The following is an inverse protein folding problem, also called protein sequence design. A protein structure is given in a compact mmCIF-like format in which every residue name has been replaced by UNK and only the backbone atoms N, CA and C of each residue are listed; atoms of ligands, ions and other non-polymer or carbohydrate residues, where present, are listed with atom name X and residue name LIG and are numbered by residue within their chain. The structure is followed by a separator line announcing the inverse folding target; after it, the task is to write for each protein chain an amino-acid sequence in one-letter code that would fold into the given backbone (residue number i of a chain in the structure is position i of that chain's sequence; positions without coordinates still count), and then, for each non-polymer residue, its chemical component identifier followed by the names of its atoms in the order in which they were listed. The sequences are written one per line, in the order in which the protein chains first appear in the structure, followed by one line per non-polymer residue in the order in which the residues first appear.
data_IF_866192152896
#
_entry.id   IF_866192152896
#
_cell.length_a   1.000
_cell.length_b   1.000
_cell.length_c   1.000
_cell.angle_alpha   90.00
_cell.angle_beta   90.00
_cell.angle_gamma   90.00
#
_symmetry.space_group_name_H-M   'P 1'
#
loop_
_entity.id
_entity.type
_entity.pdbx_description
1 polymer ?
#
# COMPACT_ATOMS: atom_id res chain seq x y z
N UNK A 1 28.30 19.67 11.68
CA UNK A 1 27.11 19.77 11.46
C UNK A 1 26.29 18.71 11.04
N UNK A 2 24.92 17.76 12.03
CA UNK A 2 24.18 17.16 11.45
C UNK A 2 24.09 17.13 10.28
N UNK A 3 23.85 16.06 9.41
CA UNK A 3 23.30 16.13 8.26
C UNK A 3 21.67 16.05 7.96
N UNK A 4 21.25 16.79 7.43
CA UNK A 4 19.86 17.41 7.29
C UNK A 4 19.32 16.18 7.29
N UNK A 5 19.53 14.63 6.56
CA UNK A 5 19.18 13.40 7.02
C UNK A 5 18.49 12.63 8.01
N UNK A 6 19.76 13.18 9.02
CA UNK A 6 19.97 13.14 10.44
C UNK A 6 18.80 13.78 11.21
N UNK A 7 18.64 14.83 10.85
CA UNK A 7 17.52 15.74 11.15
C UNK A 7 16.08 15.48 11.13
N UNK A 8 15.69 15.40 9.73
CA UNK A 8 14.58 14.90 8.79
C UNK A 8 14.09 13.68 10.17
N UNK A 9 14.99 12.02 10.46
CA UNK A 9 14.52 11.24 10.68
C UNK A 9 14.46 11.42 12.17
N UNK A 10 15.09 12.16 12.57
CA UNK A 10 14.89 12.56 14.35
C UNK A 10 12.88 13.33 14.55
N UNK A 11 13.04 14.42 13.70
CA UNK A 11 11.87 14.52 13.92
C UNK A 11 10.52 14.00 13.66
N UNK A 12 10.87 13.11 12.62
CA UNK A 12 9.61 11.94 12.03
C UNK A 12 9.63 11.41 13.23
N UNK A 13 9.97 10.73 14.35
CA UNK A 13 10.00 10.09 15.25
C UNK A 13 9.36 10.77 16.46
N UNK A 14 9.47 11.95 16.78
CA UNK A 14 8.97 12.43 17.39
C UNK A 14 7.26 13.03 17.31
N UNK A 15 6.84 12.98 16.22
CA UNK A 15 5.73 13.76 16.08
C UNK A 15 4.82 12.90 15.81
N UNK A 16 3.82 12.04 16.45
CA UNK A 16 2.41 10.95 15.92
C UNK A 16 1.42 11.58 15.54
N UNK A 17 1.58 13.35 15.08
CA UNK A 17 0.59 14.10 14.11
C UNK A 17 1.49 13.63 12.77
N UNK A 18 2.75 13.56 12.42
CA UNK A 18 3.09 13.43 11.40
C UNK A 18 2.89 12.03 10.30
N UNK A 19 2.37 11.38 11.20
CA UNK A 19 1.91 9.69 10.72
C UNK A 19 1.48 9.73 9.68
N UNK A 20 0.21 10.54 9.39
CA UNK A 20 -0.73 10.79 8.11
C UNK A 20 -0.11 11.03 7.00
N UNK A 21 0.78 10.37 6.14
CA UNK A 21 1.67 10.22 4.52
C UNK A 21 0.41 9.96 3.69
N UNK A 22 -0.01 11.35 3.10
CA UNK A 22 -0.76 10.69 1.83
C UNK A 22 0.13 10.22 0.72
N UNK A 23 -1.04 9.83 0.28
CA UNK A 23 -0.07 8.91 -1.59
C UNK A 23 -0.61 10.64 -2.28
N UNK A 24 0.86 11.25 -3.10
CA UNK A 24 0.18 11.89 -4.19
C UNK A 24 -0.34 11.08 -5.30
N UNK A 25 -0.98 12.50 -6.00
CA UNK A 25 -1.67 12.15 -6.66
C UNK A 25 -1.54 11.35 -8.21
N UNK A 26 0.26 11.85 -8.08
CA UNK A 26 0.58 11.40 -9.07
C UNK A 26 1.24 9.65 -9.72
N UNK A 27 1.25 9.48 -8.40
CA UNK A 27 1.73 7.97 -7.48
C UNK A 27 0.58 7.37 -7.88
N UNK A 28 -0.54 7.43 -7.73
CA UNK A 28 -1.71 7.04 -7.32
C UNK A 28 -2.21 6.92 -9.04
N UNK A 29 -2.12 8.05 -9.72
CA UNK A 29 -2.19 7.82 -11.34
C UNK A 29 -1.26 7.33 -11.83
N UNK A 30 0.25 6.82 -11.89
CA UNK A 30 1.16 5.88 -12.30
C UNK A 30 0.76 4.51 -12.04
N UNK A 31 0.80 4.32 -10.48
CA UNK A 31 0.28 3.12 -10.47
C UNK A 31 -0.78 2.45 -11.07
N UNK A 32 -2.02 3.49 -11.52
CA UNK A 32 -3.18 2.63 -12.38
C UNK A 32 -2.85 2.91 -13.52
N UNK A 33 -2.10 3.54 -14.36
CA UNK A 33 -1.49 3.07 -15.70
C UNK A 33 -0.92 2.42 -15.78
N UNK A 34 0.19 1.38 -15.38
CA UNK A 34 0.63 0.31 -15.08
C UNK A 34 -0.12 -1.06 -15.29
N UNK A 35 -0.91 -0.73 -14.13
CA UNK A 35 -1.84 -1.91 -13.53
C UNK A 35 -3.01 -2.01 -14.68
N UNK A 36 -3.65 -0.95 -14.83
CA UNK A 36 -5.27 -0.96 -15.89
C UNK A 36 -5.02 -1.84 -17.42
N UNK A 37 -3.82 -1.81 -17.63
CA UNK A 37 -3.71 -2.46 -19.30
C UNK A 37 -3.94 -4.44 -19.02
N UNK A 38 -3.18 -4.63 -17.74
CA UNK A 38 -3.40 -6.27 -17.40
C UNK A 38 -4.42 -6.50 -16.90
N UNK A 39 -5.10 -5.57 -16.20
CA UNK A 39 -6.65 -5.95 -15.55
C UNK A 39 -7.74 -5.82 -16.62
N UNK A 40 -7.60 -4.64 -17.55
CA UNK A 40 -8.80 -4.85 -18.64
C UNK A 40 -8.54 -5.83 -19.76
N UNK A 41 -7.58 -6.24 -19.97
CA UNK A 41 -7.22 -7.19 -20.61
C UNK A 41 -7.47 -8.53 -20.39
N UNK A 42 -7.40 -8.68 -19.19
CA UNK A 42 -7.61 -10.44 -18.17
C UNK A 42 -8.45 -10.59 -17.37
N UNK A 43 -8.95 -9.44 -16.94
CA UNK A 43 -10.27 -9.66 -15.93
C UNK A 43 -11.75 -9.10 -16.57
N UNK A 44 -12.53 -9.71 -16.50
CA UNK A 44 -14.04 -9.65 -16.84
C UNK A 44 -14.43 -8.84 -16.38
N UNK A 45 -14.36 -8.78 -15.27
CA UNK A 45 -14.97 -7.95 -13.87
C UNK A 45 -14.38 -6.20 -13.92
N UNK A 46 -13.48 -5.97 -14.79
CA UNK A 46 -13.00 -4.53 -14.89
C UNK A 46 -13.99 -3.58 -15.08
N UNK A 47 -13.90 -2.26 -14.61
CA UNK A 47 -14.37 -1.43 -14.25
C UNK A 47 -15.92 -1.77 -12.98
N UNK A 48 -17.35 -1.51 -12.97
CA UNK A 48 -18.27 -1.96 -12.27
C UNK A 48 -18.30 -3.05 -11.25
N UNK A 49 -17.78 -3.87 -11.46
CA UNK A 49 -17.75 -4.91 -10.58
C UNK A 49 -16.26 -5.30 -10.14
N UNK A 50 -14.97 -4.90 -10.79
CA UNK A 50 -13.78 -4.64 -9.81
C UNK A 50 -13.86 -3.97 -8.71
N UNK A 51 -13.24 -4.77 -7.92
CA UNK A 51 -13.24 -4.08 -6.35
C UNK A 51 -11.95 -4.28 -5.78
N UNK A 52 -11.58 -3.03 -5.50
CA UNK A 52 -10.66 -2.37 -4.46
C UNK A 52 -10.63 -1.85 -3.18
N UNK A 53 -9.81 -2.88 -2.42
CA UNK A 53 -10.09 -2.88 -1.32
C UNK A 53 -8.43 -1.89 -0.14
N UNK A 54 -9.15 -0.99 -0.06
CA UNK A 54 -7.64 0.27 0.66
C UNK A 54 -7.68 -0.24 2.49
N UNK A 55 -6.90 -0.79 3.22
CA UNK A 55 -7.38 -1.04 4.82
C UNK A 55 -6.67 0.45 5.57
N UNK A 56 -5.94 1.29 4.71
CA UNK A 56 -5.76 2.41 4.96
C UNK A 56 -6.24 3.28 4.52
N UNK A 57 -7.58 3.66 4.26
CA UNK A 57 -7.65 4.36 2.73
C UNK A 57 -7.73 5.98 2.80
N UNK A 58 -7.52 6.72 4.31
CA UNK A 58 -7.21 7.99 4.62
C UNK A 58 -8.32 8.82 3.83
N UNK A 59 -7.88 9.53 2.81
CA UNK A 59 -8.82 10.90 1.86
C UNK A 59 -8.99 9.77 0.58
N UNK A 60 -8.51 8.53 0.35
CA UNK A 60 -9.05 8.25 -1.26
C UNK A 60 -8.32 8.29 -2.08
N UNK A 61 -7.06 9.00 -1.88
CA UNK A 61 -6.33 9.79 -2.70
C UNK A 61 -5.20 8.67 -3.76
N UNK A 62 -5.05 7.43 -3.03
CA UNK A 62 -4.85 5.78 -3.68
C UNK A 62 -5.64 5.31 -4.43
N UNK A 63 -6.76 5.33 -3.90
CA UNK A 63 -7.77 4.68 -4.84
C UNK A 63 -8.47 5.62 -5.72
N UNK A 64 -8.48 6.90 -6.16
CA UNK A 64 -9.00 7.96 -6.83
C UNK A 64 -8.73 7.41 -7.91
N UNK A 65 -7.87 7.23 -8.97
CA UNK A 65 -7.69 6.59 -10.34
C UNK A 65 -8.44 5.38 -10.84
N UNK A 66 -8.76 4.34 -9.34
CA UNK A 66 -10.02 3.08 -10.00
C UNK A 66 -11.05 3.58 -9.67
N UNK A 67 -11.36 4.42 -8.71
CA UNK A 67 -13.04 4.93 -8.81
C UNK A 67 -13.55 5.93 -9.47
N UNK A 68 -12.24 6.63 -10.04
CA UNK A 68 -12.44 7.30 -11.98
C UNK A 68 -12.99 6.26 -13.02
N UNK A 69 -11.98 5.07 -13.13
CA UNK A 69 -12.46 3.79 -13.71
C UNK A 69 -14.17 3.01 -13.37
N UNK A 70 -14.81 3.53 -12.62
CA UNK A 70 -15.94 2.87 -12.09
C UNK A 70 -15.40 2.10 -11.27
N UNK A 71 -14.93 1.26 -10.55
CA UNK A 71 -13.99 0.40 -9.47
C UNK A 71 -15.03 0.62 -8.58
N UNK A 72 -15.14 -0.48 -7.73
CA UNK A 72 -15.62 -0.28 -6.43
C UNK A 72 -14.78 -0.34 -5.09
N UNK A 73 -14.74 0.79 -4.64
CA UNK A 73 -13.79 1.18 -3.33
C UNK A 73 -14.17 0.98 -2.35
N UNK A 74 -13.43 -0.07 -1.94
CA UNK A 74 -13.59 -0.69 -0.46
C UNK A 74 -12.60 -0.29 0.68
N UNK A 75 -13.38 0.40 1.92
CA UNK A 75 -12.02 1.31 2.44
C UNK A 75 -12.50 0.81 4.06
N UNK A 76 -11.18 0.44 4.84
CA UNK A 76 -10.83 1.32 6.25
C UNK A 76 -10.22 1.95 6.51
N UNK A 77 -10.76 2.86 7.76
CA UNK A 77 -9.60 3.11 8.55
C UNK A 77 -10.09 3.57 9.80
N UNK A 78 -9.51 4.05 11.02
CA UNK A 78 -9.70 4.06 12.06
C UNK A 78 -10.27 5.53 12.36
N UNK A 79 -9.78 6.77 11.52
CA UNK A 79 -10.53 8.14 11.59
C UNK A 79 -11.71 8.13 10.67
N UNK A 80 -12.14 9.09 10.45
CA UNK A 80 -13.74 9.73 10.47
C UNK A 80 -13.54 10.40 9.18
N UNK A 81 -13.03 9.62 8.07
CA UNK A 81 -12.27 10.46 6.60
C UNK A 81 -13.14 10.55 5.90
N UNK A 82 -12.92 11.83 5.08
CA UNK A 82 -14.12 12.42 4.18
C UNK A 82 -13.82 11.57 2.52
N UNK A 83 -13.83 10.25 2.62
CA UNK A 83 -13.87 9.38 1.93
C UNK A 83 -15.06 8.84 0.93
N UNK A 84 -16.20 10.29 0.45
CA UNK A 84 -17.37 10.42 0.37
C UNK A 84 -17.76 9.51 -1.17
N UNK A 85 -16.55 8.55 -2.01
CA UNK A 85 -16.61 7.80 -3.01
C UNK A 85 -16.40 6.83 -2.88
N UNK A 86 -16.22 6.17 -1.60
CA UNK A 86 -16.31 4.39 -1.13
C UNK A 86 -17.67 3.80 -1.28
N UNK A 87 -17.86 3.10 -1.93
CA UNK A 87 -19.15 2.13 -2.16
C UNK A 87 -19.17 1.37 -0.71
N UNK A 88 -18.31 1.03 0.49
CA UNK A 88 -18.49 1.18 1.55
C UNK A 88 -16.93 1.74 2.25
N UNK A 89 -17.16 2.33 3.76
CA UNK A 89 -16.42 2.72 4.66
C UNK A 89 -16.74 2.02 5.85
N UNK A 90 -15.43 1.37 6.44
CA UNK A 90 -15.22 0.78 8.11
C UNK A 90 -14.40 1.53 8.81
N UNK A 91 -15.30 2.37 9.61
CA UNK A 91 -14.48 3.04 10.86
C UNK A 91 -13.79 2.28 12.02
N UNK A 92 -12.81 2.03 11.49
CA UNK A 92 -11.84 0.62 12.48
C UNK A 92 -10.30 0.63 12.19
N UNK A 93 -9.73 0.40 13.36
CA UNK A 93 -8.28 -0.26 13.09
C UNK A 93 -8.30 -1.75 12.05
N UNK A 94 -7.65 -1.57 10.90
CA UNK A 94 -7.45 -2.31 10.04
C UNK A 94 -7.29 -4.06 10.97
N UNK A 95 -6.38 -3.73 12.08
CA UNK A 95 -6.35 -5.10 13.02
C UNK A 95 -7.64 -6.11 13.58
N UNK A 96 -8.72 -4.94 13.59
CA UNK A 96 -10.06 -5.33 14.30
C UNK A 96 -10.92 -5.66 13.05
N UNK A 97 -10.57 -5.40 11.61
CA UNK A 97 -11.57 -5.56 10.77
C UNK A 97 -11.99 -6.72 10.06
N UNK A 98 -12.69 -7.65 9.89
CA UNK A 98 -13.34 -8.69 9.24
C UNK A 98 -14.30 -8.74 7.87
N UNK A 99 -13.86 -9.40 6.89
CA UNK A 99 -14.12 -9.15 5.92
C UNK A 99 -15.27 -9.63 5.58
N UNK A 100 -16.83 -8.75 4.86
CA UNK A 100 -18.29 -9.89 5.00
C UNK A 100 -18.18 -10.78 4.31
N UNK A 101 -18.57 -12.29 5.17
CA UNK A 101 -18.49 -13.24 4.45
C UNK A 101 -19.39 -13.50 3.43
N UNK A 102 -20.07 -12.57 3.02
CA UNK A 102 -20.90 -12.68 1.65
C UNK A 102 -20.64 -11.95 0.77
N UNK A 103 -19.21 -11.58 0.77
CA UNK A 103 -18.81 -10.54 -0.30
C UNK A 103 -17.59 -11.40 -0.89
N UNK A 104 -17.44 -11.43 -2.30
CA UNK A 104 -16.13 -12.12 -3.03
C UNK A 104 -14.83 -11.45 -2.67
N UNK A 105 -13.93 -12.20 -2.43
CA UNK A 105 -12.58 -11.15 -2.20
C UNK A 105 -12.46 -9.97 -2.62
N UNK A 106 -11.47 -8.87 -2.97
CA UNK A 106 -11.14 -8.04 -3.64
C UNK A 106 -10.07 -8.54 -4.18
N UNK A 107 -10.80 -7.97 -5.78
CA UNK A 107 -9.38 -8.15 -6.99
C UNK A 107 -7.98 -7.73 -6.70
N UNK A 108 -7.76 -6.72 -6.09
CA UNK A 108 -6.77 -5.80 -5.96
C UNK A 108 -7.09 -5.28 -4.45
N UNK A 109 -6.17 -5.34 -3.46
CA UNK A 109 -5.71 -4.35 -2.58
C UNK A 109 -4.79 -3.74 -2.42
N UNK A 110 -5.18 -2.11 -2.39
CA UNK A 110 -3.66 -1.36 -2.42
C UNK A 110 -3.59 -0.44 -1.09
N UNK A 111 -2.49 -0.46 -0.47
CA UNK A 111 -1.96 0.34 0.80
C UNK A 111 -0.94 1.01 0.41
N UNK A 112 -1.35 2.20 1.47
CA UNK A 112 -0.12 3.14 2.02
C UNK A 112 -0.44 3.30 3.60
N UNK A 113 0.03 2.33 4.50
CA UNK A 113 -0.35 2.06 5.77
C UNK A 113 0.96 2.98 6.60
N UNK A 114 0.68 3.42 7.98
CA UNK A 114 1.31 4.00 8.51
C UNK A 114 2.70 2.93 8.84
N UNK A 115 4.03 4.15 8.14
CA UNK A 115 5.01 3.13 8.35
C UNK A 115 5.88 2.98 10.09
N UNK A 116 5.62 3.61 10.61
CA UNK A 116 6.12 3.60 12.44
C UNK A 116 4.47 3.36 13.00
N UNK A 117 4.75 3.00 14.17
CA UNK A 117 4.00 2.98 15.68
C UNK A 117 3.11 1.46 15.33
N UNK A 118 3.42 0.58 15.10
CA UNK A 118 2.72 -1.01 15.87
C UNK A 118 4.05 -1.22 17.15
N UNK A 119 3.08 -1.60 17.71
CA UNK A 119 3.60 -2.12 19.19
C UNK A 119 4.68 -2.75 19.29
N UNK A 120 5.55 -2.65 19.52
CA UNK A 120 7.15 -3.08 19.48
C UNK A 120 7.85 -2.45 18.33
N UNK A 121 9.09 -3.07 17.54
CA UNK A 121 9.74 -2.71 16.86
C UNK A 121 9.54 -2.97 15.56
N UNK A 122 7.89 -3.75 15.39
CA UNK A 122 7.19 -4.07 14.33
C UNK A 122 7.35 -3.00 13.48
N UNK A 123 6.79 -3.24 11.87
CA UNK A 123 6.83 -2.40 10.80
C UNK A 123 5.30 -3.02 10.48
N UNK A 124 4.61 -1.57 10.66
CA UNK A 124 2.76 -1.68 9.87
C UNK A 124 3.09 -2.29 8.49
N UNK A 125 3.90 -1.53 7.68
CA UNK A 125 3.53 -2.75 6.29
C UNK A 125 3.65 -4.53 6.46
N UNK A 126 4.51 -4.73 7.29
CA UNK A 126 4.34 -6.13 7.78
C UNK A 126 3.24 -6.82 8.45
N UNK A 127 2.64 -5.84 9.33
CA UNK A 127 1.61 -6.12 9.80
C UNK A 127 0.58 -6.25 9.28
N UNK A 128 0.05 -5.06 8.08
CA UNK A 128 -1.12 -5.27 7.13
C UNK A 128 -0.81 -6.53 5.77
N UNK A 129 0.65 -6.41 5.89
CA UNK A 129 0.71 -7.73 4.61
C UNK A 129 0.27 -8.89 4.65
N UNK A 130 0.92 -9.08 6.48
CA UNK A 130 0.18 -10.49 7.31
C UNK A 130 -1.39 -10.78 7.06
N UNK A 131 -1.94 -9.53 7.54
CA UNK A 131 -3.41 -9.51 7.83
C UNK A 131 -3.86 -9.53 6.59
N UNK A 132 -3.38 -9.00 5.39
CA UNK A 132 -4.09 -9.01 4.03
C UNK A 132 -4.11 -10.58 3.59
N UNK A 133 -3.00 -11.26 3.90
CA UNK A 133 -2.53 -12.67 3.25
C UNK A 133 -3.51 -13.45 4.06
N UNK A 134 -3.86 -13.34 5.65
CA UNK A 134 -4.39 -14.07 6.27
C UNK A 134 -5.96 -14.01 6.31
N UNK A 135 -6.34 -12.88 5.26
CA UNK A 135 -8.22 -12.30 5.17
C UNK A 135 -8.35 -12.98 3.62
N UNK A 136 -7.25 -12.77 2.50
CA UNK A 136 -7.28 -13.01 1.47
C UNK A 136 -6.55 -14.33 0.88
N UNK A 137 -5.55 -14.84 1.78
CA UNK A 137 -5.06 -15.74 1.33
C UNK A 137 -3.56 -15.07 0.18
N UNK A 138 -2.59 -16.23 0.13
CA UNK A 138 -0.84 -15.47 0.20
C UNK A 138 -1.34 -14.66 -1.67
N UNK A 139 -1.55 -15.70 -2.00
CA UNK A 139 -2.66 -15.10 -3.95
C UNK A 139 -2.27 -13.95 -3.84
N UNK A 140 -3.26 -13.18 -2.89
CA UNK A 140 -3.67 -11.62 -3.10
C UNK A 140 -3.28 -11.00 -4.25
N UNK A 141 -3.63 -10.00 -5.17
CA UNK A 141 -3.00 -9.11 -5.84
C UNK A 141 -2.52 -7.93 -4.85
N UNK A 142 -1.43 -7.32 -4.32
CA UNK A 142 -1.45 -6.51 -3.28
C UNK A 142 -0.12 -5.64 -4.04
N UNK A 143 -0.67 -4.18 -3.46
CA UNK A 143 -0.20 -2.67 -3.62
C UNK A 143 0.58 -2.19 -2.67
N UNK A 144 1.60 -2.52 -2.09
CA UNK A 144 2.41 -2.16 -0.84
C UNK A 144 3.03 -0.76 -0.90
N UNK A 145 2.95 0.28 0.20
CA UNK A 145 3.69 1.14 0.01
C UNK A 145 4.69 0.55 1.29
N UNK A 146 5.89 0.83 1.42
CA UNK A 146 6.83 0.24 2.15
C UNK A 146 8.35 0.98 2.11
N UNK A 147 9.24 1.04 3.49
CA UNK A 147 10.30 1.77 3.97
C UNK A 147 11.50 0.66 2.86
N UNK A 148 12.27 1.06 2.45
CA UNK A 148 13.21 -0.08 1.60
C UNK A 148 13.95 -1.31 2.91
N UNK A 149 13.56 -0.48 3.71
CA UNK A 149 14.11 -1.33 4.98
C UNK A 149 13.30 -2.53 5.52
N UNK A 150 12.23 -2.87 4.58
CA UNK A 150 11.38 -4.04 4.67
C UNK A 150 11.91 -5.16 4.18
N UNK A 151 12.42 -4.84 2.89
CA UNK A 151 12.71 -5.68 2.12
C UNK A 151 14.12 -6.59 2.72
N UNK A 152 14.85 -4.86 2.24
CA UNK A 152 16.36 -5.40 2.57
C UNK A 152 16.45 -5.04 4.29
N UNK A 153 17.54 -5.27 4.13
CA UNK A 153 18.15 -4.55 6.00
C UNK A 153 17.85 -5.64 6.84
N UNK A 154 17.41 -7.01 6.23
CA UNK A 154 17.02 -7.94 7.08
C UNK A 154 18.08 -9.17 7.33
N UNK A 155 18.21 -9.90 8.15
CA UNK A 155 19.21 -11.02 8.73
C UNK A 155 18.43 -11.82 8.33
N UNK A 156 19.53 -13.25 7.94
CA UNK A 156 18.39 -14.12 7.18
C UNK A 156 17.76 -15.05 8.37
N UNK A 157 17.99 -15.02 9.84
CA UNK A 157 17.16 -15.78 11.40
C UNK A 157 16.05 -14.89 11.49
N UNK A 158 16.03 -13.35 10.85
CA UNK A 158 14.79 -12.65 11.42
C UNK A 158 13.35 -13.05 10.97
N UNK A 159 12.64 -13.32 11.32
CA UNK A 159 10.76 -13.06 11.28
C UNK A 159 10.51 -12.95 10.37
N UNK A 160 10.83 -11.56 9.59
CA UNK A 160 10.02 -11.54 8.78
C UNK A 160 10.70 -11.65 7.19
N UNK A 161 12.14 -12.01 7.16
CA UNK A 161 12.72 -12.63 6.21
C UNK A 161 12.60 -14.14 5.86
N UNK A 162 12.21 -14.60 7.11
CA UNK A 162 11.63 -16.65 6.95
C UNK A 162 10.22 -16.40 6.36
N UNK A 163 9.49 -15.71 6.79
CA UNK A 163 7.91 -15.56 6.72
C UNK A 163 8.00 -15.06 4.63
N UNK A 164 8.64 -13.78 4.52
CA UNK A 164 8.27 -13.14 3.16
C UNK A 164 9.13 -14.35 2.18
N UNK A 165 10.26 -14.97 2.69
CA UNK A 165 10.53 -16.12 1.84
C UNK A 165 10.01 -17.48 1.71
N UNK A 166 9.26 -17.77 2.79
CA UNK A 166 8.24 -18.94 3.00
C UNK A 166 7.05 -19.11 2.38
N UNK A 167 6.49 -17.67 2.28
CA UNK A 167 5.07 -17.19 1.88
C UNK A 167 4.83 -17.48 0.47
N UNK A 168 3.46 -18.30 0.22
CA UNK A 168 3.65 -18.41 -1.60
C UNK A 168 3.70 -17.30 -2.62
N UNK A 169 3.30 -15.90 -1.44
CA UNK A 169 3.41 -14.60 -1.95
C UNK A 169 4.87 -14.39 -3.00
N UNK A 170 4.67 -14.09 -4.12
CA UNK A 170 5.77 -12.98 -5.04
C UNK A 170 5.78 -11.66 -5.10
N UNK A 171 6.70 -10.75 -4.54
CA UNK A 171 7.28 -9.47 -5.58
C UNK A 171 7.54 -9.67 -6.55
N UNK A 172 6.23 -9.11 -7.51
CA UNK A 172 6.86 -9.37 -9.32
C UNK A 172 6.62 -8.53 -9.70
N UNK A 173 7.02 -6.96 -8.78
CA UNK A 173 7.14 -6.03 -9.30
C UNK A 173 7.37 -4.98 -8.57
N UNK A 174 8.30 -3.64 -8.42
CA UNK A 174 8.92 -2.88 -7.67
C UNK A 174 9.09 -2.05 -8.23
N UNK A 175 8.36 -0.42 -7.87
CA UNK A 175 8.70 1.16 -7.80
C UNK A 175 9.38 1.59 -6.80
N UNK A 176 10.75 2.30 -7.61
CA UNK A 176 11.18 2.96 -6.79
C UNK A 176 10.73 4.18 -6.71
N UNK A 177 10.64 4.67 -5.43
CA UNK A 177 10.35 6.32 -5.30
C UNK A 177 11.42 7.24 -4.96
N UNK A 178 11.07 8.55 -5.50
CA UNK A 178 11.92 9.70 -5.05
C UNK A 178 12.07 9.90 -3.31
N UNK A 179 13.26 10.17 -2.80
CA UNK A 179 13.52 10.70 -1.54
C UNK A 179 12.01 11.62 -0.81
N UNK A 180 12.07 12.14 -1.30
CA UNK A 180 10.94 13.31 -1.40
C UNK A 180 9.52 13.60 -1.80
N UNK A 181 9.12 12.20 -2.06
CA UNK A 181 8.01 11.87 -2.90
C UNK A 181 6.92 12.44 -1.41
N UNK A 182 7.38 12.33 -0.41
CA UNK A 182 5.98 12.58 0.80
C UNK A 182 6.04 13.65 0.70
N UNK A 183 5.35 15.04 0.90
CA UNK A 183 5.43 16.22 1.04
C UNK A 183 6.04 16.72 3.08
N UNK A 184 7.31 17.08 2.86
CA UNK A 184 7.69 16.94 4.43
C UNK A 184 8.25 16.15 5.11
N UNK A 185 8.43 14.69 3.97
CA UNK A 185 8.92 13.46 4.62
C UNK A 185 10.09 12.92 3.83
N UNK A 186 11.50 12.82 3.84
CA UNK A 186 12.36 12.49 3.62
C UNK A 186 12.90 10.97 3.65
N UNK A 187 12.60 10.59 2.90
CA UNK A 187 13.08 9.17 3.15
C UNK A 187 12.60 7.59 2.27
N UNK A 188 13.48 7.16 2.21
CA UNK A 188 14.03 5.68 1.29
C UNK A 188 12.33 4.76 1.27
N UNK A 189 11.49 5.15 0.40
CA UNK A 189 10.53 3.90 0.20
C UNK A 189 9.99 3.39 -0.93
N UNK A 190 9.59 2.39 -1.15
CA UNK A 190 9.39 1.58 -2.35
C UNK A 190 8.04 1.60 -2.33
N UNK A 191 6.90 0.80 -3.67
CA UNK A 191 5.63 0.15 -4.10
C UNK A 191 6.30 -1.16 -4.02
N UNK A 192 6.33 -2.18 -3.43
CA UNK A 192 6.00 -3.62 -3.50
C UNK A 192 4.63 -4.29 -4.06
N UNK A 193 4.28 -4.85 -5.46
CA UNK A 193 3.43 -5.46 -5.97
C UNK A 193 3.68 -6.28 -6.15
N UNK A 194 2.63 -7.26 -5.46
CA UNK A 194 2.38 -8.86 -5.14
C UNK A 194 1.79 -9.48 -5.76
N UNK A 195 1.81 -10.61 -6.32
CA UNK A 195 1.19 -11.41 -6.85
C UNK A 195 0.20 -10.81 -8.63
N UNK A 196 0.94 -10.02 -9.11
CA UNK A 196 0.58 -9.70 -10.23
C UNK A 196 1.66 -9.80 -11.41
N UNK A 197 0.94 -10.37 -12.58
CA UNK A 197 2.01 -10.98 -13.16
C UNK A 197 1.63 -9.84 -14.69
N UNK A 198 2.93 -9.96 -15.67
CA UNK A 198 2.64 -9.10 -16.52
C UNK A 198 3.44 -7.60 -16.22
N UNK A 199 3.47 -7.33 -15.33
CA UNK A 199 4.59 -6.21 -15.09
C UNK A 199 5.85 -6.43 -15.63
N UNK A 200 6.86 -5.68 -15.81
CA UNK A 200 7.73 -5.13 -15.73
C UNK A 200 9.01 -5.60 -13.77
N UNK A 201 9.68 -5.91 -13.86
CA UNK A 201 9.97 -6.40 -12.57
C UNK A 201 10.66 -5.00 -11.92
N UNK A 202 10.91 -3.90 -12.35
CA UNK A 202 10.94 -2.80 -11.84
C UNK A 202 10.82 -1.49 -12.80
N UNK A 203 10.18 -0.94 -11.81
CA UNK A 203 10.08 1.07 -12.58
C UNK A 203 11.00 2.04 -11.83
N UNK A 204 10.98 2.79 -12.37
CA UNK A 204 11.53 4.19 -11.60
C UNK A 204 10.14 5.00 -11.74
N UNK A 205 9.74 5.74 -11.06
CA UNK A 205 8.69 6.66 -10.96
C UNK A 205 9.05 7.98 -11.84
N UNK A 206 8.15 7.93 -13.13
CA UNK A 206 8.49 9.12 -13.92
C UNK A 206 8.66 10.64 -12.98
N UNK A 207 9.29 11.43 -13.86
CA UNK A 207 9.55 13.03 -13.18
C UNK A 207 7.45 13.71 -13.05
N UNK A 208 7.01 13.17 -14.67
CA UNK A 208 5.26 13.53 -14.92
C UNK A 208 4.44 13.22 -14.07
N UNK A 209 4.76 11.84 -12.92
CA UNK A 209 4.32 11.52 -12.04
C UNK A 209 4.40 12.59 -9.98
N UNK A 210 5.17 13.63 -10.55
CA UNK A 210 5.91 14.41 -9.22
C UNK A 210 4.71 15.50 -8.91
#
# INVERSE_FOLDING_TARGET
MASPLTVARNDYHKNEKNSTVYTPVGVSQFLFDILKPIWSATNKNWGRNYKVFDPAIGTGRLTEPWMRAGCKIIGCDPNQTECPQSHAFFQLKFENFAWPEQWSKPDLVLVNPPFNGAAGRQLYPAVFLERIFKLFGPMQPTVLFAPMGFRLNQRCKSKRWRWLRDCDAQITSIVSLPLDIFPGVEFHSEVLIFNVAGLKSHYFLPETAL
#
